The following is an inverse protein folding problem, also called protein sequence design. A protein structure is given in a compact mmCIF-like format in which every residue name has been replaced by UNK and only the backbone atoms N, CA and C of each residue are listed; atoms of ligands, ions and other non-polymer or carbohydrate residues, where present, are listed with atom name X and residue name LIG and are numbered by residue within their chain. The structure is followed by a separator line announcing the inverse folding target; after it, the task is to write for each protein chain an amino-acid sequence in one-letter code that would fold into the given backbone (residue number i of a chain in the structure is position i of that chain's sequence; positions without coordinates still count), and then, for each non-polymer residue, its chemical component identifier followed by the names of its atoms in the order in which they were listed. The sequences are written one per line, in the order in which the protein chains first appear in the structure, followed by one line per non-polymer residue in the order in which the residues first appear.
data_IF_072868437512
#
_entry.id   IF_072868437512
#
_cell.length_a   1.000
_cell.length_b   1.000
_cell.length_c   1.000
_cell.angle_alpha   90.00
_cell.angle_beta   90.00
_cell.angle_gamma   90.00
#
_symmetry.space_group_name_H-M   'P 1'
#
loop_
_entity.id
_entity.type
_entity.pdbx_description
1 polymer ?
#
# COMPACT_ATOMS: atom_id res chain seq x y z
N UNK A 1 -21.44 96.20 9.29
CA UNK A 1 -20.63 96.15 7.90
C UNK A 1 -21.17 95.44 6.96
N UNK A 2 -22.54 95.22 6.57
CA UNK A 2 -22.43 95.19 4.73
C UNK A 2 -21.38 94.44 4.28
N UNK A 3 -21.87 93.43 3.43
CA UNK A 3 -23.05 93.13 2.61
C UNK A 3 -22.17 92.71 0.85
N UNK A 4 -23.03 90.90 0.56
CA UNK A 4 -22.94 90.75 -0.82
C UNK A 4 -22.37 91.03 -1.92
N UNK A 5 -21.45 90.27 -2.72
CA UNK A 5 -20.80 90.13 -4.03
C UNK A 5 -21.26 88.61 -4.71
N UNK A 6 -22.28 87.75 -4.99
CA UNK A 6 -22.26 88.19 -6.62
C UNK A 6 -20.81 87.36 -7.52
N UNK A 7 -21.22 86.13 -7.92
CA UNK A 7 -21.83 85.59 -9.31
C UNK A 7 -20.80 85.82 -10.26
N UNK A 8 -20.05 84.91 -10.81
CA UNK A 8 -20.17 83.72 -11.83
C UNK A 8 -19.26 83.95 -13.41
N UNK A 9 -18.92 83.25 -12.94
CA UNK A 9 -18.37 83.17 -15.10
C UNK A 9 -17.82 81.20 -15.20
N UNK A 10 -18.38 80.18 -15.59
CA UNK A 10 -18.70 79.54 -16.37
C UNK A 10 -17.44 79.17 -17.35
N UNK A 11 -16.74 78.08 -17.31
CA UNK A 11 -17.16 76.81 -18.65
C UNK A 11 -16.91 76.08 -18.35
N UNK A 12 -17.94 74.98 -18.88
CA UNK A 12 -18.25 73.74 -19.09
C UNK A 12 -17.16 73.12 -19.71
N UNK A 13 -16.49 72.12 -18.99
CA UNK A 13 -16.75 70.30 -19.58
C UNK A 13 -16.39 69.30 -18.67
N UNK A 14 -16.92 68.08 -18.88
CA UNK A 14 -16.22 66.53 -18.80
C UNK A 14 -16.39 66.25 -17.63
N UNK A 15 -17.27 65.71 -16.82
CA UNK A 15 -17.08 64.06 -16.62
C UNK A 15 -18.22 63.64 -15.41
N UNK A 16 -19.22 62.44 -16.21
CA UNK A 16 -20.43 62.20 -15.76
C UNK A 16 -19.84 61.45 -14.54
N UNK A 17 -20.86 61.90 -13.06
CA UNK A 17 -20.69 60.89 -12.26
C UNK A 17 -22.05 60.15 -12.39
N UNK A 18 -21.92 59.05 -13.16
CA UNK A 18 -23.08 58.31 -12.44
C UNK A 18 -23.07 57.59 -11.30
N UNK A 19 -24.03 57.55 -10.50
CA UNK A 19 -24.44 56.83 -9.18
C UNK A 19 -23.94 55.83 -9.38
N UNK A 20 -22.88 55.26 -8.68
CA UNK A 20 -22.20 54.01 -8.09
C UNK A 20 -23.54 53.12 -7.30
N UNK A 21 -24.14 52.64 -7.72
CA UNK A 21 -25.06 51.31 -7.07
C UNK A 21 -24.10 50.26 -6.54
N UNK A 22 -23.68 50.76 -5.44
CA UNK A 22 -22.73 49.56 -4.57
C UNK A 22 -23.40 48.25 -5.22
N UNK A 23 -23.19 47.23 -6.36
CA UNK A 23 -23.19 45.80 -6.29
C UNK A 23 -23.01 45.25 -4.79
N UNK A 24 -24.51 45.16 -3.98
CA UNK A 24 -24.27 44.44 -2.95
C UNK A 24 -23.93 42.95 -3.17
N UNK A 25 -22.86 42.88 -2.61
CA UNK A 25 -21.90 41.81 -2.87
C UNK A 25 -23.27 40.43 -1.83
N UNK A 26 -23.66 39.77 -2.61
CA UNK A 26 -24.39 38.65 -2.15
C UNK A 26 -23.65 37.51 -2.18
N UNK A 27 -23.01 37.53 -0.89
CA UNK A 27 -22.18 35.92 -0.63
C UNK A 27 -23.25 34.82 -0.66
N UNK A 28 -23.20 34.49 -2.03
CA UNK A 28 -24.36 33.59 -1.67
C UNK A 28 -23.28 32.12 -1.91
N UNK A 29 -23.03 31.86 -1.10
CA UNK A 29 -22.54 30.29 -0.43
C UNK A 29 -23.30 29.46 -1.19
N UNK A 30 -24.83 29.08 -1.37
CA UNK A 30 -25.24 28.34 -2.32
C UNK A 30 -25.19 28.10 -3.67
N UNK A 31 -24.86 29.04 -4.39
CA UNK A 31 -24.26 29.06 -5.90
C UNK A 31 -23.12 28.30 -5.81
N UNK A 32 -22.06 28.50 -5.28
CA UNK A 32 -20.56 27.79 -5.10
C UNK A 32 -20.85 26.33 -4.89
N UNK A 33 -21.92 25.83 -3.82
CA UNK A 33 -21.91 24.54 -3.68
C UNK A 33 -22.81 23.95 -4.89
N UNK A 34 -23.87 24.74 -6.15
CA UNK A 34 -24.31 24.14 -6.73
C UNK A 34 -23.25 23.54 -7.94
N UNK A 35 -22.37 24.05 -8.04
CA UNK A 35 -21.77 24.38 -9.59
C UNK A 35 -20.36 23.17 -8.73
N UNK A 36 -20.04 22.94 -7.32
CA UNK A 36 -19.48 22.68 -6.82
C UNK A 36 -19.98 20.84 -6.85
N UNK A 37 -21.45 20.91 -6.49
CA UNK A 37 -21.95 19.48 -6.86
C UNK A 37 -21.73 19.08 -8.20
N UNK A 38 -22.32 19.87 -9.25
CA UNK A 38 -22.61 19.94 -10.82
C UNK A 38 -20.98 19.07 -11.07
N UNK A 39 -20.03 19.33 -10.83
CA UNK A 39 -18.21 19.09 -11.04
C UNK A 39 -18.02 17.53 -10.73
N UNK A 40 -18.47 17.06 -8.95
CA UNK A 40 -18.28 16.11 -8.47
C UNK A 40 -19.50 15.19 -9.29
N UNK A 41 -20.61 15.29 -9.81
CA UNK A 41 -21.54 14.55 -10.70
C UNK A 41 -20.37 14.30 -11.84
N UNK A 42 -20.52 15.45 -12.38
CA UNK A 42 -19.67 14.97 -13.60
C UNK A 42 -18.46 14.41 -13.99
N UNK A 43 -17.56 14.37 -12.59
CA UNK A 43 -16.13 13.50 -12.08
C UNK A 43 -16.57 12.21 -12.40
N UNK A 44 -17.53 11.59 -11.56
CA UNK A 44 -18.73 10.49 -11.18
C UNK A 44 -18.90 9.91 -12.43
N UNK A 45 -20.00 10.68 -13.38
CA UNK A 45 -20.21 9.95 -14.53
C UNK A 45 -19.03 9.82 -15.41
N UNK A 46 -17.81 10.25 -15.96
CA UNK A 46 -16.51 9.91 -16.36
C UNK A 46 -16.06 8.87 -15.78
N UNK A 47 -16.18 8.43 -14.16
CA UNK A 47 -15.59 7.14 -13.31
C UNK A 47 -16.32 5.62 -14.00
N UNK A 48 -17.99 6.22 -14.31
CA UNK A 48 -18.95 5.22 -14.22
C UNK A 48 -18.58 4.78 -15.94
N UNK A 49 -18.31 5.47 -16.89
CA UNK A 49 -17.83 5.43 -18.19
C UNK A 49 -16.90 4.79 -18.16
N UNK A 50 -16.12 4.47 -17.57
CA UNK A 50 -14.61 4.65 -17.65
C UNK A 50 -13.37 5.07 -17.94
N UNK A 51 -13.92 6.50 -18.24
CA UNK A 51 -13.43 7.91 -19.18
C UNK A 51 -12.35 8.29 -18.45
N UNK A 52 -10.80 7.62 -17.88
CA UNK A 52 -10.11 8.38 -16.83
C UNK A 52 -9.80 9.30 -16.94
N UNK A 53 -9.10 9.88 -18.65
CA UNK A 53 -8.58 11.23 -18.63
C UNK A 53 -9.38 12.23 -18.39
N UNK A 54 -10.65 12.36 -18.90
CA UNK A 54 -11.84 12.89 -18.74
C UNK A 54 -12.11 13.44 -17.05
N UNK A 55 -11.77 12.56 -16.04
CA UNK A 55 -12.06 12.50 -14.79
C UNK A 55 -10.86 12.96 -14.20
N UNK A 56 -10.16 12.75 -14.79
CA UNK A 56 -8.04 13.49 -14.12
C UNK A 56 -8.53 14.70 -14.63
N UNK A 57 -9.01 14.91 -15.91
CA UNK A 57 -8.84 16.54 -15.91
C UNK A 57 -9.57 17.22 -15.05
N UNK A 58 -11.02 16.86 -14.42
CA UNK A 58 -11.55 17.81 -13.31
C UNK A 58 -10.66 17.66 -11.89
N UNK A 59 -9.71 17.09 -11.77
CA UNK A 59 -9.14 17.04 -10.48
C UNK A 59 -7.77 18.29 -11.06
N UNK A 60 -6.71 18.25 -9.49
CA UNK A 60 -5.63 19.00 -9.48
C UNK A 60 -4.26 18.13 -9.34
N UNK A 61 -4.67 16.75 -9.49
CA UNK A 61 -3.85 15.74 -9.39
C UNK A 61 -3.31 15.11 -10.60
N UNK A 62 -2.23 15.42 -10.94
CA UNK A 62 -0.99 15.01 -11.83
C UNK A 62 -0.85 13.72 -11.53
N UNK A 63 -1.90 12.79 -12.63
CA UNK A 63 -1.35 11.59 -12.50
C UNK A 63 -0.74 10.91 -13.48
N UNK A 64 0.21 9.65 -13.20
CA UNK A 64 0.74 9.22 -13.76
C UNK A 64 -0.12 8.68 -15.41
N UNK A 65 0.24 8.14 -16.34
CA UNK A 65 -0.15 7.80 -17.53
C UNK A 65 -0.36 6.26 -17.02
N UNK A 66 0.21 5.40 -16.37
CA UNK A 66 -0.28 3.78 -15.96
C UNK A 66 -1.30 3.95 -15.34
N UNK A 67 -1.65 4.86 -14.28
CA UNK A 67 -2.94 4.66 -13.43
C UNK A 67 -4.28 5.35 -14.23
N UNK A 68 -4.08 6.09 -15.17
CA UNK A 68 -5.01 6.55 -16.33
C UNK A 68 -5.21 5.93 -17.18
N UNK A 69 -4.56 4.27 -17.40
CA UNK A 69 -4.99 3.39 -18.40
C UNK A 69 -6.24 2.72 -18.34
N UNK A 70 -6.81 2.91 -19.25
CA UNK A 70 -8.45 2.65 -19.23
C UNK A 70 -8.78 1.33 -19.18
N UNK A 71 -7.53 0.49 -19.59
CA UNK A 71 -7.61 -1.23 -19.60
C UNK A 71 -7.55 -1.54 -18.22
N UNK A 72 -6.79 -0.79 -17.59
CA UNK A 72 -5.68 -0.76 -15.65
C UNK A 72 -7.31 -0.38 -14.94
N UNK A 73 -7.98 0.34 -15.55
CA UNK A 73 -8.95 1.26 -14.35
C UNK A 73 -10.89 0.14 -14.56
N UNK A 74 -10.32 -0.08 -15.73
CA UNK A 74 -11.53 -1.26 -15.78
C UNK A 74 -11.79 -2.74 -15.58
N UNK A 75 -10.30 -3.04 -15.07
CA UNK A 75 -9.99 -4.04 -14.58
C UNK A 75 -10.04 -4.14 -12.90
N UNK A 76 -10.40 -2.77 -13.09
CA UNK A 76 -10.79 -3.22 -11.02
C UNK A 76 -11.82 -3.96 -10.79
N UNK A 77 -12.00 -4.66 -9.50
CA UNK A 77 -12.90 -5.25 -9.36
C UNK A 77 -14.40 -4.65 -9.55
N UNK A 78 -14.84 -3.41 -9.15
CA UNK A 78 -15.70 -2.58 -9.33
C UNK A 78 -15.31 -1.18 -9.28
N UNK A 79 -15.96 -0.38 -10.63
CA UNK A 79 -16.15 0.97 -10.72
C UNK A 79 -16.96 1.66 -10.32
N UNK A 80 -17.50 2.86 -9.37
CA UNK A 80 -18.36 3.68 -8.78
C UNK A 80 -19.74 3.96 -9.44
N UNK A 81 -20.57 3.88 -8.88
CA UNK A 81 -21.84 3.77 -9.55
C UNK A 81 -22.88 4.28 -8.75
N UNK A 82 -23.94 4.97 -9.47
CA UNK A 82 -24.77 5.21 -8.28
C UNK A 82 -24.57 6.88 -7.66
N UNK A 83 -23.17 7.50 -7.93
CA UNK A 83 -22.94 8.44 -7.11
C UNK A 83 -23.76 9.69 -6.72
N UNK A 84 -23.53 10.47 -5.59
CA UNK A 84 -24.63 11.26 -5.11
C UNK A 84 -23.81 12.43 -4.24
N UNK A 85 -23.72 13.59 -3.63
CA UNK A 85 -23.39 14.48 -3.00
C UNK A 85 -24.11 14.18 -1.89
N UNK A 86 -24.08 13.65 -0.87
CA UNK A 86 -25.18 13.28 0.20
C UNK A 86 -24.46 14.83 1.33
N UNK A 87 -23.86 15.49 1.64
CA UNK A 87 -23.84 16.72 2.50
C UNK A 87 -22.38 17.33 1.67
N UNK A 88 -22.33 18.40 1.74
CA UNK A 88 -21.81 20.25 1.01
C UNK A 88 -22.02 21.12 2.15
N UNK A 89 -20.60 21.27 2.25
CA UNK A 89 -20.47 22.49 3.40
C UNK A 89 -19.31 23.34 2.72
N UNK A 90 -19.90 24.66 2.81
CA UNK A 90 -18.81 25.32 2.17
C UNK A 90 -17.41 26.37 3.05
N UNK A 91 -16.46 25.85 2.97
CA UNK A 91 -16.04 26.19 4.38
C UNK A 91 -15.30 27.65 4.00
N UNK A 92 -14.85 28.34 3.30
CA UNK A 92 -14.49 29.78 2.53
C UNK A 92 -15.20 30.33 1.13
N UNK A 93 -15.38 31.10 0.50
CA UNK A 93 -15.48 31.56 -0.32
C UNK A 93 -15.20 31.33 -1.66
N UNK A 94 -14.32 30.12 -1.58
CA UNK A 94 -13.07 29.59 -2.57
C UNK A 94 -13.03 27.65 -2.51
N UNK A 95 -13.97 27.42 -1.35
CA UNK A 95 -13.91 25.38 -0.78
C UNK A 95 -15.08 25.19 -0.22
N UNK A 96 -15.13 24.31 -1.33
CA UNK A 96 -16.31 23.39 -0.43
C UNK A 96 -15.85 22.08 -0.17
N UNK A 97 -16.26 21.99 1.26
CA UNK A 97 -16.36 20.15 1.58
C UNK A 97 -17.51 19.52 1.41
N UNK A 98 -17.40 18.44 0.56
CA UNK A 98 -18.54 17.68 -0.10
C UNK A 98 -18.18 15.85 0.35
N UNK A 99 -19.15 15.49 0.87
CA UNK A 99 -19.03 13.49 1.11
C UNK A 99 -20.18 13.30 0.24
N UNK A 100 -19.33 12.38 -0.51
CA UNK A 100 -19.75 11.59 -1.86
C UNK A 100 -20.84 9.90 -1.06
N UNK A 101 -21.80 9.79 -1.58
CA UNK A 101 -21.82 8.02 -1.44
C UNK A 101 -22.06 7.75 -2.59
N UNK A 102 -21.33 6.63 -2.83
CA UNK A 102 -21.55 5.59 -3.97
C UNK A 102 -21.16 4.67 -3.71
N UNK A 103 -21.47 3.67 -5.06
CA UNK A 103 -21.73 1.66 -4.82
C UNK A 103 -20.19 1.45 -5.62
N UNK A 104 -19.45 0.78 -4.92
CA UNK A 104 -18.55 0.05 -5.86
C UNK A 104 -18.82 -1.44 -5.68
N UNK A 105 -19.14 -2.28 -4.83
CA UNK A 105 -19.74 -3.75 -4.80
C UNK A 105 -20.72 -4.05 -4.23
N UNK A 106 -21.62 -4.10 -2.87
CA UNK A 106 -22.74 -4.01 -2.92
C UNK A 106 -23.24 -2.89 -2.65
N UNK A 107 -24.68 -2.82 -3.53
CA UNK A 107 -25.56 -1.91 -3.11
C UNK A 107 -26.39 -1.43 -2.28
N UNK A 108 -26.46 -2.46 -1.01
CA UNK A 108 -26.77 -2.10 0.59
C UNK A 108 -26.06 -1.42 1.40
N UNK A 109 -24.54 -1.39 0.57
CA UNK A 109 -23.24 -1.08 1.79
C UNK A 109 -22.99 0.06 0.45
N UNK A 110 -22.91 1.37 0.45
CA UNK A 110 -22.95 2.49 -0.13
C UNK A 110 -21.51 2.93 0.17
N UNK A 111 -20.69 3.23 -0.47
CA UNK A 111 -19.31 4.01 0.39
C UNK A 111 -19.09 5.26 1.06
N UNK A 112 -18.68 6.09 1.50
CA UNK A 112 -18.88 7.57 1.61
C UNK A 112 -17.23 8.15 1.90
N UNK A 113 -17.30 9.10 0.53
CA UNK A 113 -15.93 9.85 0.72
C UNK A 113 -15.74 11.24 0.60
N UNK A 114 -15.37 12.00 1.36
CA UNK A 114 -15.09 13.20 1.57
C UNK A 114 -13.88 13.78 0.30
N UNK A 115 -14.55 14.60 -0.45
CA UNK A 115 -13.62 15.50 -1.75
C UNK A 115 -14.12 17.05 -1.42
N UNK A 116 -12.71 17.74 -1.61
CA UNK A 116 -12.95 18.94 -1.61
C UNK A 116 -12.85 19.82 -2.98
N UNK A 117 -13.58 20.70 -3.00
CA UNK A 117 -13.71 21.37 -4.31
C UNK A 117 -13.15 23.20 -4.35
N UNK A 118 -12.48 23.53 -5.11
CA UNK A 118 -11.77 24.44 -5.24
C UNK A 118 -11.49 25.26 -6.09
N UNK A 119 -11.19 26.43 -6.41
CA UNK A 119 -10.79 26.78 -7.44
C UNK A 119 -9.21 27.19 -7.59
N UNK A 120 -8.62 26.48 -8.87
CA UNK A 120 -7.51 26.71 -9.06
C UNK A 120 -7.14 26.74 -10.45
N UNK A 121 -6.54 28.19 -10.56
CA UNK A 121 -5.85 28.74 -11.65
C UNK A 121 -7.60 29.52 -12.85
N UNK A 122 -8.94 29.87 -12.04
CA UNK A 122 -9.97 29.99 -12.33
C UNK A 122 -10.80 28.84 -13.33
N UNK A 123 -10.72 27.91 -12.96
CA UNK A 123 -11.52 26.60 -13.25
C UNK A 123 -11.45 25.99 -11.50
N UNK A 124 -12.62 25.52 -11.31
CA UNK A 124 -12.98 24.69 -10.19
C UNK A 124 -12.61 23.22 -10.24
N UNK A 125 -11.69 22.50 -9.14
CA UNK A 125 -10.98 21.56 -9.39
C UNK A 125 -11.76 20.29 -8.47
N UNK A 126 -11.53 19.39 -8.26
CA UNK A 126 -12.19 18.35 -7.05
C UNK A 126 -10.47 17.84 -6.68
N UNK A 127 -10.49 17.62 -5.21
CA UNK A 127 -8.85 17.17 -4.50
C UNK A 127 -9.46 16.44 -3.82
N UNK A 128 -8.72 16.15 -2.21
CA UNK A 128 -8.55 15.60 -0.99
C UNK A 128 -9.09 14.48 -0.87
N UNK A 129 -9.66 13.56 -1.46
CA UNK A 129 -10.02 11.90 -1.41
C UNK A 129 -8.65 11.35 -0.88
N UNK A 130 -7.58 11.66 -0.77
CA UNK A 130 -6.56 10.80 -0.91
C UNK A 130 -5.72 11.04 -1.96
N UNK A 131 -4.86 12.22 -2.07
CA UNK A 131 -3.62 12.38 -2.75
C UNK A 131 -2.65 11.38 -2.97
N UNK A 132 -2.64 10.70 -2.08
CA UNK A 132 -1.37 9.44 -2.29
C UNK A 132 -1.99 8.08 -1.65
N UNK A 133 -1.71 6.94 -1.94
CA UNK A 133 -1.72 5.61 -1.43
C UNK A 133 -0.61 5.08 -1.75
N UNK A 134 0.28 4.85 -0.76
CA UNK A 134 1.31 4.17 -0.24
C UNK A 134 0.93 2.82 -0.14
N UNK A 135 1.77 1.69 -0.72
CA UNK A 135 1.70 0.10 -0.99
C UNK A 135 3.30 0.07 -0.08
N UNK A 136 3.36 -0.16 1.13
CA UNK A 136 4.61 -0.50 1.90
C UNK A 136 5.00 -2.11 2.69
N UNK A 137 5.95 -2.29 2.09
CA UNK A 137 6.47 -3.70 2.28
C UNK A 137 7.32 -3.74 3.51
N UNK A 138 6.26 -4.08 4.84
CA UNK A 138 7.19 -4.33 6.31
C UNK A 138 8.35 -5.53 6.52
N UNK A 139 7.69 -6.31 5.72
CA UNK A 139 8.67 -7.82 5.92
C UNK A 139 9.07 -9.14 5.39
N UNK A 140 8.49 -9.05 3.91
CA UNK A 140 8.39 -9.77 2.92
C UNK A 140 8.91 -9.69 1.39
N UNK A 141 9.39 -10.87 0.85
CA UNK A 141 9.75 -11.02 -0.77
C UNK A 141 8.65 -11.41 -1.57
N UNK A 142 8.72 -10.50 -2.42
CA UNK A 142 7.60 -11.57 -3.72
C UNK A 142 7.11 -10.02 -4.55
N UNK A 143 5.86 -10.07 -5.07
CA UNK A 143 5.46 -9.32 -5.88
C UNK A 143 3.67 -8.28 -5.78
N UNK A 144 3.73 -7.29 -5.28
CA UNK A 144 2.41 -6.52 -5.43
C UNK A 144 1.66 -6.62 -6.97
N UNK A 145 0.13 -7.21 -7.34
CA UNK A 145 -0.45 -7.27 -8.42
C UNK A 145 -1.35 -6.45 -8.30
N UNK A 146 -1.69 -5.10 -8.84
CA UNK A 146 -2.81 -4.18 -8.97
C UNK A 146 -3.67 -4.63 -10.05
N UNK A 147 -4.51 -4.93 -10.30
CA UNK A 147 -6.01 -5.51 -11.10
C UNK A 147 -5.14 -6.25 -12.13
N UNK A 148 -4.19 -7.26 -11.54
CA UNK A 148 -3.24 -8.18 -12.76
C UNK A 148 -2.76 -7.16 -13.80
N UNK A 149 -2.14 -6.26 -13.87
CA UNK A 149 -1.81 -4.78 -14.84
C UNK A 149 -0.45 -4.67 -14.02
N UNK A 150 -0.27 -3.63 -13.25
CA UNK A 150 0.59 -3.20 -12.56
C UNK A 150 1.42 -4.07 -11.39
N UNK A 151 2.49 -4.54 -11.81
CA UNK A 151 3.38 -5.09 -10.88
C UNK A 151 4.46 -4.20 -9.84
N UNK A 152 4.67 -4.21 -8.55
CA UNK A 152 5.65 -3.71 -8.18
C UNK A 152 6.22 -4.97 -7.20
N UNK A 153 7.54 -5.20 -7.85
CA UNK A 153 8.74 -5.78 -6.59
C UNK A 153 8.60 -5.21 -5.38
N UNK A 154 8.64 -6.13 -4.60
CA UNK A 154 8.25 -5.64 -3.31
C UNK A 154 9.98 -6.09 -2.25
N UNK A 155 10.33 -5.01 -2.06
CA UNK A 155 12.05 -5.10 -1.43
C UNK A 155 11.79 -4.21 0.25
N UNK A 156 12.41 -5.44 0.91
CA UNK A 156 12.08 -4.86 2.17
C UNK A 156 11.76 -3.67 2.89
N UNK A 157 11.11 -3.18 3.88
CA UNK A 157 10.98 -0.90 3.52
C UNK A 157 10.77 -0.53 2.57
N UNK A 158 10.34 -0.66 1.72
CA UNK A 158 10.26 -0.21 0.23
C UNK A 158 8.94 0.09 0.05
N UNK A 159 8.15 1.05 -0.93
CA UNK A 159 7.31 1.86 -0.38
C UNK A 159 6.91 2.16 -2.13
N UNK A 160 5.93 1.77 -2.46
CA UNK A 160 5.39 2.15 -4.04
C UNK A 160 4.31 3.46 -3.88
N UNK A 161 4.40 3.93 -4.93
CA UNK A 161 3.43 5.20 -4.42
C UNK A 161 2.42 4.81 -5.42
N UNK A 162 0.58 4.98 -5.40
CA UNK A 162 -0.20 5.02 -5.97
C UNK A 162 -1.35 6.11 -5.98
N UNK A 163 -1.14 6.44 -7.26
CA UNK A 163 -1.96 7.80 -7.42
C UNK A 163 -3.66 7.14 -7.96
N UNK A 164 -4.47 6.93 -7.43
CA UNK A 164 -5.49 5.87 -7.90
C UNK A 164 -6.69 6.97 -8.09
N UNK A 165 -7.61 6.77 -8.58
CA UNK A 165 -9.01 7.11 -8.96
C UNK A 165 -10.05 6.28 -8.06
N UNK A 166 -11.01 6.76 -7.96
CA UNK A 166 -11.89 5.65 -6.57
C UNK A 166 -12.71 4.71 -7.77
N UNK A 167 -12.32 3.34 -7.11
CA UNK A 167 -12.55 2.63 -7.72
C UNK A 167 -12.52 1.26 -6.67
N UNK A 168 -12.19 -0.03 -6.22
CA UNK A 168 -12.63 -1.57 -5.85
C UNK A 168 -11.56 -2.14 -6.83
N UNK A 169 -10.19 -1.97 -5.77
CA UNK A 169 -8.86 -2.68 -6.73
C UNK A 169 -8.68 -3.84 -6.45
N UNK A 170 -8.11 -4.72 -7.06
CA UNK A 170 -7.96 -6.50 -7.07
C UNK A 170 -6.48 -6.07 -6.74
N UNK A 171 -6.60 -6.78 -5.75
CA UNK A 171 -4.60 -6.94 -4.64
C UNK A 171 -4.49 -8.60 -4.60
N UNK A 172 -3.32 -8.66 -5.30
CA UNK A 172 -2.88 -10.24 -5.56
C UNK A 172 -1.19 -9.83 -4.93
N UNK A 173 -1.16 -10.99 -3.68
CA UNK A 173 0.46 -11.13 -3.72
C UNK A 173 0.94 -12.13 -4.58
N UNK A 174 2.00 -12.45 -5.18
CA UNK A 174 2.59 -13.71 -5.68
C UNK A 174 4.42 -13.19 -4.79
N UNK A 175 4.87 -14.81 -4.26
CA UNK A 175 6.05 -15.36 -4.02
C UNK A 175 6.32 -16.15 -4.95
N UNK A 176 7.92 -15.62 -5.83
CA UNK A 176 8.41 -16.92 -6.94
C UNK A 176 8.81 -18.13 -5.88
N UNK A 177 8.77 -17.89 -4.53
CA UNK A 177 9.20 -19.21 -3.78
C UNK A 177 8.35 -20.10 -3.14
N UNK A 178 6.92 -19.67 -3.07
CA UNK A 178 5.69 -20.41 -2.22
C UNK A 178 6.05 -20.75 -1.23
N UNK A 179 7.15 -19.62 -0.48
CA UNK A 179 7.37 -19.42 0.96
C UNK A 179 6.87 -18.81 2.24
N UNK A 180 6.08 -18.11 1.42
CA UNK A 180 5.15 -17.01 2.14
C UNK A 180 3.93 -16.41 2.06
N UNK A 181 3.30 -16.12 2.85
CA UNK A 181 1.81 -15.81 2.44
C UNK A 181 1.03 -14.57 3.02
N UNK A 182 -0.10 -13.45 2.29
CA UNK A 182 -0.51 -12.94 3.85
C UNK A 182 -1.62 -13.65 4.57
N UNK A 183 -2.33 -14.28 4.33
CA UNK A 183 -3.25 -15.26 5.20
C UNK A 183 -3.01 -16.27 5.38
N UNK A 184 -3.09 -16.51 6.47
CA UNK A 184 -2.46 -18.06 7.32
C UNK A 184 -3.03 -19.27 6.76
N UNK A 185 -4.27 -19.39 5.38
CA UNK A 185 -5.23 -20.27 5.16
C UNK A 185 -4.81 -20.42 3.84
N UNK A 186 -3.01 -19.07 3.25
CA UNK A 186 -2.79 -19.39 1.95
C UNK A 186 -3.49 -18.22 0.76
N UNK A 187 -4.56 -17.45 1.83
CA UNK A 187 -5.14 -16.19 1.05
C UNK A 187 -4.15 -15.53 0.33
N UNK A 188 -3.93 -14.78 -0.78
CA UNK A 188 -3.05 -13.90 -1.05
C UNK A 188 -3.59 -12.69 -2.13
N UNK A 189 -5.28 -12.81 -2.43
CA UNK A 189 -5.78 -11.91 -3.09
C UNK A 189 -6.74 -11.68 -1.84
N UNK A 190 -6.95 -9.99 -2.44
CA UNK A 190 -8.10 -9.43 -1.58
C UNK A 190 -8.54 -8.20 -2.48
N UNK A 191 -9.60 -7.83 -2.27
CA UNK A 191 -10.33 -5.83 -3.04
C UNK A 191 -10.01 -5.17 -1.82
N UNK A 192 -9.44 -4.08 -2.12
CA UNK A 192 -9.57 -3.04 -1.31
C UNK A 192 -10.03 -1.59 -2.52
N UNK A 193 -10.97 -0.79 -1.47
CA UNK A 193 -11.20 0.15 -1.87
C UNK A 193 -10.70 1.37 -1.63
N UNK A 194 -10.91 2.04 -2.84
CA UNK A 194 -10.58 3.57 -2.99
C UNK A 194 -11.43 4.72 -3.01
N UNK A 195 -11.73 5.59 -2.43
CA UNK A 195 -11.05 6.10 -1.55
C UNK A 195 -11.60 5.02 -0.17
N UNK A 196 -10.75 4.53 0.85
CA UNK A 196 -10.98 4.13 1.72
C UNK A 196 -11.82 4.74 3.00
N UNK A 197 -12.69 4.37 3.38
CA UNK A 197 -13.28 4.62 4.75
C UNK A 197 -13.35 3.67 5.73
N UNK A 198 -13.01 4.13 6.94
CA UNK A 198 -12.64 2.35 8.35
C UNK A 198 -13.81 2.04 8.65
N UNK A 199 -15.43 2.20 7.36
CA UNK A 199 -16.25 1.40 8.39
C UNK A 199 -16.96 0.43 7.23
N UNK A 200 -15.92 -0.21 5.80
CA UNK A 200 -16.56 -1.06 5.57
C UNK A 200 -16.41 -2.40 6.31
N UNK A 201 -16.64 -3.44 5.91
CA UNK A 201 -16.20 -4.81 6.22
C UNK A 201 -15.68 -5.92 4.85
N UNK A 202 -14.28 -5.64 4.98
CA UNK A 202 -13.22 -6.03 3.71
C UNK A 202 -12.73 -7.65 4.20
N UNK A 203 -12.94 -8.37 3.45
CA UNK A 203 -11.92 -10.13 3.85
C UNK A 203 -11.00 -9.78 3.33
N UNK A 204 -9.88 -9.03 3.90
CA UNK A 204 -8.42 -8.75 4.43
C UNK A 204 -7.37 -9.84 4.92
N UNK A 205 -6.55 -10.15 4.45
CA UNK A 205 -5.69 -11.12 4.90
C UNK A 205 -4.96 -10.52 6.09
N UNK A 206 -4.51 -11.66 7.17
CA UNK A 206 -4.70 -11.59 8.67
C UNK A 206 -3.02 -10.80 8.64
N UNK A 207 -2.46 -10.84 7.63
CA UNK A 207 -0.95 -9.93 7.32
C UNK A 207 -1.00 -8.62 6.84
N UNK A 208 -2.57 -8.15 6.33
CA UNK A 208 -2.47 -7.05 5.69
C UNK A 208 -3.08 -6.17 6.27
N UNK A 209 -2.50 -4.50 6.47
CA UNK A 209 -3.35 -4.09 7.42
C UNK A 209 -3.55 -2.49 6.41
N UNK A 210 -4.94 -2.03 6.22
CA UNK A 210 -4.84 -1.00 5.53
C UNK A 210 -5.46 0.25 6.29
N UNK A 211 -5.14 1.08 5.95
CA UNK A 211 -5.16 2.66 6.78
C UNK A 211 -5.40 3.98 5.64
N UNK A 212 -6.18 4.83 6.07
CA UNK A 212 -6.10 6.15 5.18
C UNK A 212 -4.89 6.43 4.48
N UNK A 213 -4.77 6.19 3.34
CA UNK A 213 -3.24 6.82 2.59
C UNK A 213 -2.00 5.64 2.59
N UNK A 214 -2.46 4.25 3.25
CA UNK A 214 -1.36 3.19 3.22
C UNK A 214 -1.67 1.86 3.25
N UNK A 215 -1.88 0.78 2.13
CA UNK A 215 -1.65 -0.66 2.54
C UNK A 215 -0.37 -1.07 3.43
N UNK A 216 -0.35 -1.77 4.01
CA UNK A 216 1.21 -2.17 4.92
C UNK A 216 0.94 -3.64 4.77
N UNK A 217 1.98 -4.55 4.06
CA UNK A 217 1.85 -5.95 3.42
C UNK A 217 3.06 -6.20 4.15
N UNK A 218 2.95 -7.61 4.83
CA UNK A 218 3.45 -8.13 5.83
C UNK A 218 3.71 -9.78 5.38
N UNK A 219 3.58 -10.58 4.63
CA UNK A 219 3.73 -11.84 4.13
C UNK A 219 4.79 -12.70 5.08
N UNK A 220 4.47 -13.63 5.35
CA UNK A 220 5.32 -14.72 6.32
C UNK A 220 4.71 -16.04 5.99
N UNK A 221 6.39 -16.48 6.26
CA UNK A 221 6.57 -18.20 6.73
C UNK A 221 5.92 -18.83 7.26
N UNK A 222 4.95 -19.69 7.28
CA UNK A 222 3.94 -20.70 8.11
C UNK A 222 4.67 -21.15 9.40
N UNK A 223 4.34 -21.16 10.43
CA UNK A 223 4.98 -22.00 11.91
C UNK A 223 5.54 -22.96 11.30
N UNK A 224 4.74 -23.67 10.57
CA UNK A 224 4.64 -25.63 10.18
C UNK A 224 5.56 -25.51 9.33
N UNK A 225 5.91 -24.82 8.08
CA UNK A 225 7.36 -24.32 7.59
C UNK A 225 8.54 -24.41 8.10
N UNK A 226 8.18 -22.92 9.13
CA UNK A 226 10.14 -23.32 9.84
C UNK A 226 10.00 -24.78 10.52
N UNK A 227 9.44 -25.45 11.65
CA UNK A 227 8.94 -26.52 11.73
C UNK A 227 9.87 -28.04 10.92
N UNK A 228 9.02 -27.90 9.48
CA UNK A 228 9.83 -28.82 8.62
C UNK A 228 11.06 -28.77 8.22
N UNK A 229 11.89 -27.40 8.42
CA UNK A 229 13.00 -26.20 7.62
C UNK A 229 14.42 -27.16 8.95
N UNK A 230 13.09 -27.05 10.21
CA UNK A 230 14.01 -27.53 12.03
C UNK A 230 14.31 -28.81 12.12
N UNK A 231 13.31 -29.47 11.05
CA UNK A 231 13.30 -31.39 11.03
C UNK A 231 14.02 -31.24 10.26
N UNK A 232 14.88 -31.09 8.89
CA UNK A 232 15.81 -31.29 7.90
C UNK A 232 17.31 -30.99 8.76
N UNK A 233 17.10 -29.77 9.49
CA UNK A 233 18.62 -29.92 10.04
C UNK A 233 19.34 -30.28 10.97
N UNK A 234 17.52 -31.02 11.96
CA UNK A 234 17.93 -31.63 12.46
C UNK A 234 18.57 -33.31 12.19
N UNK A 235 18.09 -33.99 11.04
CA UNK A 235 19.01 -34.69 10.02
C UNK A 235 20.07 -34.76 10.07
N UNK A 236 20.47 -33.35 9.59
CA UNK A 236 21.59 -32.79 9.17
C UNK A 236 22.78 -32.79 10.26
N UNK A 237 22.53 -32.51 11.56
CA UNK A 237 23.16 -32.53 12.18
C UNK A 237 23.53 -34.03 13.03
N UNK A 238 22.32 -34.98 13.26
CA UNK A 238 22.47 -36.27 13.22
C UNK A 238 23.74 -37.18 12.41
N UNK A 239 23.05 -36.81 10.49
CA UNK A 239 24.25 -37.12 9.77
C UNK A 239 25.61 -36.78 10.00
N UNK A 240 25.73 -35.40 9.97
CA UNK A 240 27.35 -35.13 10.61
C UNK A 240 27.80 -36.04 11.99
N UNK A 241 27.17 -35.84 12.35
CA UNK A 241 27.69 -36.35 14.02
C UNK A 241 27.95 -38.35 13.41
N UNK A 242 27.09 -39.03 12.25
CA UNK A 242 27.64 -40.16 11.51
C UNK A 242 29.29 -40.21 11.42
N UNK A 243 29.12 -38.97 10.23
CA UNK A 243 30.13 -38.25 9.91
C UNK A 243 31.32 -38.19 10.30
N UNK A 244 31.22 -38.43 11.71
CA UNK A 244 32.18 -38.30 12.27
C UNK A 244 32.68 -36.19 12.65
N UNK A 245 31.77 -35.60 12.64
CA UNK A 245 31.75 -34.31 12.25
C UNK A 245 32.68 -33.73 11.32
N UNK A 246 32.57 -34.49 10.44
CA UNK A 246 33.48 -34.49 9.04
C UNK A 246 32.68 -34.69 7.29
N UNK A 247 32.43 -33.97 6.61
CA UNK A 247 31.32 -34.44 5.75
C UNK A 247 30.06 -33.33 4.85
N UNK A 248 29.23 -34.16 3.63
CA UNK A 248 28.62 -32.94 3.36
C UNK A 248 27.41 -32.84 4.19
N UNK A 249 26.81 -33.55 5.21
CA UNK A 249 25.87 -32.94 6.25
C UNK A 249 26.01 -32.03 6.98
N UNK A 250 27.63 -31.67 7.14
CA UNK A 250 27.99 -31.04 8.59
C UNK A 250 28.15 -29.11 7.72
N UNK A 251 28.03 -27.94 8.67
CA UNK A 251 28.07 -27.25 8.30
C UNK A 251 29.60 -26.99 7.81
N UNK A 252 29.75 -25.53 6.63
CA UNK A 252 31.11 -25.51 6.51
C UNK A 252 32.00 -24.89 7.43
N UNK A 253 31.13 -24.10 8.21
CA UNK A 253 32.57 -22.94 9.34
C UNK A 253 32.43 -24.19 10.50
N UNK A 254 32.04 -25.64 10.43
CA UNK A 254 32.43 -26.05 11.81
C UNK A 254 33.73 -26.75 11.55
N UNK A 255 34.66 -26.09 12.55
CA UNK A 255 35.51 -26.57 12.85
C UNK A 255 36.39 -28.14 12.53
N UNK A 256 37.01 -28.74 11.28
CA UNK A 256 37.81 -29.98 11.57
C UNK A 256 38.36 -30.41 12.68
N UNK A 257 38.05 -30.73 13.68
CA UNK A 257 39.01 -31.22 14.45
C UNK A 257 39.90 -32.02 13.80
N UNK A 258 40.87 -32.23 14.58
CA UNK A 258 42.55 -32.54 14.25
C UNK A 258 43.08 -33.78 14.38
N UNK A 259 41.71 -34.69 15.03
CA UNK A 259 41.22 -36.21 15.62
C UNK A 259 40.11 -36.64 15.25
N UNK A 260 39.82 -37.76 14.75
CA UNK A 260 38.45 -38.33 14.62
C UNK A 260 38.01 -38.22 16.41
N UNK A 261 36.65 -38.22 16.22
CA UNK A 261 35.58 -38.46 17.35
C UNK A 261 36.30 -39.76 17.89
N UNK A 262 36.33 -40.22 19.41
CA UNK A 262 36.51 -41.30 19.78
C UNK A 262 34.84 -42.16 20.08
N UNK A 263 33.85 -41.28 20.71
CA UNK A 263 32.69 -41.35 20.56
C UNK A 263 31.81 -40.76 19.85
N UNK A 264 31.20 -40.82 19.22
CA UNK A 264 29.89 -40.54 18.62
C UNK A 264 28.61 -40.24 19.84
N UNK A 265 28.37 -40.73 20.82
CA UNK A 265 27.40 -40.51 21.85
C UNK A 265 28.26 -39.31 23.26
N UNK A 266 29.18 -38.63 22.75
CA UNK A 266 29.43 -37.69 23.27
C UNK A 266 29.14 -35.99 22.42
N UNK A 267 28.56 -36.41 21.46
CA UNK A 267 28.86 -35.44 20.75
C UNK A 267 27.16 -34.56 21.22
N UNK A 268 26.78 -33.31 21.75
CA UNK A 268 25.27 -32.71 21.82
C UNK A 268 25.60 -31.39 21.16
N UNK A 269 24.81 -30.58 20.53
CA UNK A 269 24.77 -29.64 19.53
C UNK A 269 23.41 -28.93 20.50
N UNK A 270 23.92 -27.74 21.29
CA UNK A 270 23.56 -26.40 22.29
C UNK A 270 23.09 -25.77 20.52
N UNK A 271 21.73 -25.24 20.72
CA UNK A 271 21.15 -24.40 20.29
C UNK A 271 21.65 -23.02 20.49
N UNK A 272 22.11 -22.00 19.64
CA UNK A 272 22.37 -20.21 19.96
C UNK A 272 20.50 -19.75 19.55
N UNK A 273 20.64 -18.65 19.67
CA UNK A 273 19.55 -17.76 19.23
C UNK A 273 19.91 -17.48 17.93
N UNK A 274 18.52 -17.81 17.01
CA UNK A 274 18.91 -18.26 15.47
C UNK A 274 18.99 -16.54 14.97
N UNK A 275 19.31 -16.45 13.93
CA UNK A 275 19.07 -15.29 13.05
C UNK A 275 17.99 -15.30 12.42
N UNK A 276 17.25 -16.51 12.27
CA UNK A 276 15.63 -16.63 12.12
C UNK A 276 15.67 -16.63 10.43
N UNK A 277 14.15 -16.13 9.89
CA UNK A 277 14.09 -16.16 8.54
C UNK A 277 14.62 -14.79 8.04
N UNK A 278 15.04 -14.53 6.90
CA UNK A 278 15.65 -13.21 6.39
C UNK A 278 14.99 -13.62 5.04
N UNK A 279 14.38 -12.61 5.01
CA UNK A 279 13.80 -12.34 3.48
C UNK A 279 14.71 -11.31 2.68
N UNK A 280 15.09 -11.86 1.86
CA UNK A 280 16.39 -11.41 0.93
C UNK A 280 16.09 -11.35 -0.65
N UNK A 281 15.68 -10.41 -1.38
CA UNK A 281 16.06 -10.04 -2.96
C UNK A 281 15.46 -11.64 -3.51
N UNK A 282 14.15 -11.24 -3.19
CA UNK A 282 13.11 -12.61 -3.41
C UNK A 282 13.21 -14.22 -3.32
N UNK A 283 13.95 -14.38 -1.93
CA UNK A 283 14.11 -15.74 -1.59
C UNK A 283 13.89 -15.64 0.05
N UNK A 284 13.64 -16.30 0.58
CA UNK A 284 13.34 -16.87 1.75
C UNK A 284 14.84 -17.38 2.33
N UNK A 285 15.47 -16.67 2.64
CA UNK A 285 16.92 -17.39 3.70
C UNK A 285 16.28 -18.06 5.20
N UNK A 286 17.04 -18.91 5.67
CA UNK A 286 16.69 -19.25 6.80
C UNK A 286 18.38 -19.74 7.21
N UNK A 287 18.79 -19.70 8.73
CA UNK A 287 19.90 -20.28 9.48
C UNK A 287 19.75 -20.05 11.17
N UNK A 288 20.56 -21.23 11.48
CA UNK A 288 19.91 -21.68 13.10
C UNK A 288 21.76 -22.27 13.28
N UNK A 289 22.04 -21.67 14.27
CA UNK A 289 23.26 -22.04 14.66
C UNK A 289 23.54 -22.92 16.25
N UNK A 290 24.47 -23.39 16.29
CA UNK A 290 25.07 -24.43 17.49
C UNK A 290 25.97 -24.00 17.96
N UNK A 291 26.34 -24.61 19.33
CA UNK A 291 27.92 -24.58 19.97
C UNK A 291 27.85 -26.24 20.28
N UNK A 292 28.42 -27.12 19.71
CA UNK A 292 28.73 -28.13 19.28
C UNK A 292 30.18 -28.17 20.65
N UNK A 293 29.81 -29.35 21.40
CA UNK A 293 30.19 -30.27 22.34
C UNK A 293 30.33 -31.96 22.20
N UNK A 294 31.77 -31.93 22.20
CA UNK A 294 32.26 -33.80 21.89
C UNK A 294 33.80 -33.95 22.68
N UNK A 295 33.55 -35.07 23.07
CA UNK A 295 34.55 -35.89 23.89
C UNK A 295 35.04 -35.01 24.68
N UNK A 296 34.05 -34.10 25.71
CA UNK A 296 34.48 -33.24 26.78
C UNK A 296 34.84 -32.52 26.43
N UNK A 297 35.05 -31.53 25.14
CA UNK A 297 35.44 -30.48 24.81
C UNK A 297 34.28 -29.53 23.98
N UNK A 298 34.27 -27.92 24.20
CA UNK A 298 33.99 -27.60 23.32
C UNK A 298 33.92 -26.52 22.15
N UNK A 299 33.38 -26.65 20.83
CA UNK A 299 34.10 -25.95 20.08
C UNK A 299 33.98 -24.36 19.89
N UNK A 300 35.28 -23.73 19.47
CA UNK A 300 35.38 -22.21 19.38
C UNK A 300 34.56 -21.43 18.51
N UNK A 301 34.11 -22.24 17.69
CA UNK A 301 33.27 -21.16 16.50
C UNK A 301 32.16 -21.90 16.54
N UNK A 302 30.78 -21.44 16.76
CA UNK A 302 29.19 -21.92 16.38
C UNK A 302 29.37 -22.30 14.58
N UNK A 303 28.52 -23.52 15.11
CA UNK A 303 28.21 -24.37 13.94
C UNK A 303 27.06 -23.55 13.18
N UNK A 304 27.09 -23.40 12.14
CA UNK A 304 26.30 -22.88 11.29
C UNK A 304 25.30 -23.62 10.11
N UNK A 305 24.13 -23.81 10.32
CA UNK A 305 23.21 -24.50 8.73
C UNK A 305 22.89 -22.91 8.33
N UNK A 306 23.14 -22.64 7.16
CA UNK A 306 22.27 -21.24 6.10
C UNK A 306 22.21 -21.65 5.14
N UNK A 307 21.18 -21.20 4.52
CA UNK A 307 20.43 -21.75 3.07
C UNK A 307 19.12 -21.02 2.79
N UNK A 308 18.81 -21.28 2.03
CA UNK A 308 17.41 -20.88 1.41
C UNK A 308 16.58 -21.95 1.01
N UNK A 309 15.41 -21.26 1.58
CA UNK A 309 14.18 -22.18 2.08
C UNK A 309 13.23 -21.85 0.12
N UNK A 310 12.57 -22.85 -0.21
CA UNK A 310 11.40 -23.47 -1.19
C UNK A 310 10.55 -24.37 -1.41
N UNK A 311 9.66 -24.30 -2.07
CA UNK A 311 8.53 -25.33 -2.05
C UNK A 311 9.11 -26.17 -3.30
N UNK A 312 9.37 -27.34 -3.50
CA UNK A 312 9.45 -28.34 -4.28
C UNK A 312 7.81 -28.44 -5.18
N UNK A 313 7.93 -29.14 -6.00
CA UNK A 313 6.61 -29.52 -7.38
C UNK A 313 5.60 -30.21 -6.42
N UNK A 314 5.94 -30.50 -5.37
CA UNK A 314 5.03 -31.65 -4.64
C UNK A 314 4.52 -30.52 -2.82
N UNK A 315 4.78 -29.58 -3.56
CA UNK A 315 4.85 -28.54 -1.73
C UNK A 315 5.98 -28.57 -0.58
N UNK A 316 6.72 -29.71 -0.84
CA UNK A 316 7.24 -29.74 0.15
C UNK A 316 8.57 -28.51 0.63
N UNK A 317 8.66 -28.15 1.37
CA UNK A 317 9.74 -27.45 1.71
C UNK A 317 11.75 -28.11 1.84
N UNK A 318 12.08 -27.48 0.76
CA UNK A 318 13.43 -27.64 0.50
C UNK A 318 14.50 -26.50 1.35
N UNK A 319 14.88 -26.78 1.80
CA UNK A 319 16.48 -26.03 2.59
C UNK A 319 17.55 -26.47 1.51
N UNK A 320 17.95 -25.34 1.08
CA UNK A 320 19.46 -25.41 0.18
C UNK A 320 20.85 -24.52 0.89
N UNK A 321 21.73 -25.46 1.23
CA UNK A 321 22.78 -24.98 1.60
C UNK A 321 23.60 -23.79 0.78
#
# INVERSE_FOLDING_TARGET
MTGILKITVACIIGASSISGCSPSMSTSSEGETAESVALLDEFFKHLEAGETSAAAALTDIDFPEEFLDTDFYKASAAIPSRAKVVQSEGNDDSVVDATVEFVLDDPKHPQTATFKVKDSDGQRVATGWGEKFSIINTASPGHIIVNGELEYAMKRNDGHDLLLLPALYDISYEDPTGMTQLGADGTNEFDMPWPFDKSGTYEIPANVSISPGALLVSAQVEAESIADVDAQIDALTAACVQESLSGPSCPDNLPKKPRALIDSSSVQWFELPGYGVLPSDGRVEYSKAFTVEADGASYAQSAIYSGTLMKDSDGKIVFTR
#
